data_IF_913407620054
#
_entry.id   IF_913407620054
#
_cell.length_a   1.000
_cell.length_b   1.000
_cell.length_c   1.000
_cell.angle_alpha   90.00
_cell.angle_beta   90.00
_cell.angle_gamma   90.00
#
_symmetry.space_group_name_H-M   'P 1'
#
loop_
_entity.id
_entity.type
_entity.pdbx_description
1 polymer ?
#
# COMPACT_ATOMS: atom_id res chain seq x y z
N UNK A 1 12.22 -42.14 -13.03
CA UNK A 1 12.16 -40.52 -13.63
C UNK A 1 12.28 -40.10 -12.09
N UNK A 2 13.31 -39.07 -11.79
CA UNK A 2 13.39 -38.51 -10.84
C UNK A 2 12.72 -36.70 -10.76
N UNK A 3 13.09 -36.42 -9.61
CA UNK A 3 12.71 -34.76 -9.90
C UNK A 3 14.23 -34.05 -8.82
N UNK A 4 14.33 -33.01 -9.42
CA UNK A 4 15.99 -31.96 -8.65
C UNK A 4 15.45 -30.73 -9.23
N UNK A 5 15.81 -29.77 -8.14
CA UNK A 5 15.00 -28.99 -8.07
C UNK A 5 16.94 -27.42 -8.14
N UNK A 6 16.88 -26.83 -9.09
CA UNK A 6 17.78 -25.59 -9.36
C UNK A 6 18.40 -24.80 -8.40
N UNK A 7 19.23 -24.68 -7.70
CA UNK A 7 20.08 -24.01 -6.61
C UNK A 7 19.45 -22.53 -7.08
N UNK A 8 19.51 -21.98 -7.66
CA UNK A 8 19.11 -20.37 -8.58
C UNK A 8 18.16 -19.91 -7.70
N UNK A 9 16.62 -20.43 -7.82
CA UNK A 9 15.09 -20.37 -7.72
C UNK A 9 14.20 -21.57 -7.55
N UNK A 10 14.94 -22.87 -6.88
CA UNK A 10 13.77 -23.44 -6.65
C UNK A 10 13.05 -24.56 -8.04
N UNK A 11 13.54 -23.88 -9.22
CA UNK A 11 12.69 -24.59 -10.39
C UNK A 11 12.92 -26.11 -10.61
N UNK A 12 11.55 -27.20 -10.38
CA UNK A 12 11.65 -28.30 -10.87
C UNK A 12 12.29 -28.87 -11.91
N UNK A 13 13.13 -29.35 -12.05
CA UNK A 13 13.58 -30.42 -12.96
C UNK A 13 13.58 -32.23 -13.48
N UNK A 14 12.76 -32.40 -14.66
CA UNK A 14 12.50 -33.65 -14.42
C UNK A 14 14.01 -34.35 -15.02
N UNK A 15 14.26 -35.29 -14.69
CA UNK A 15 15.48 -36.56 -14.37
C UNK A 15 14.89 -37.87 -15.47
N UNK A 16 15.88 -38.03 -16.16
CA UNK A 16 15.28 -39.75 -17.05
C UNK A 16 16.72 -40.22 -16.99
N UNK A 17 16.51 -41.57 -17.35
CA UNK A 17 17.60 -42.77 -17.49
C UNK A 17 17.89 -42.30 -19.24
N UNK A 18 19.34 -42.00 -19.46
CA UNK A 18 19.63 -42.11 -21.28
C UNK A 18 19.92 -43.30 -21.32
N UNK A 19 20.13 -43.54 -22.79
CA UNK A 19 20.44 -44.92 -23.23
C UNK A 19 21.30 -46.12 -22.46
N UNK A 20 22.16 -45.52 -22.00
CA UNK A 20 23.38 -46.21 -21.05
C UNK A 20 22.84 -46.53 -19.44
N UNK A 21 21.54 -46.31 -19.29
CA UNK A 21 20.65 -46.53 -18.24
C UNK A 21 21.09 -45.67 -17.11
N UNK A 22 21.67 -44.37 -17.10
CA UNK A 22 22.48 -43.20 -16.16
C UNK A 22 21.31 -42.23 -15.81
N UNK A 23 21.40 -41.64 -15.32
CA UNK A 23 20.24 -40.30 -14.91
C UNK A 23 21.14 -39.07 -15.74
N UNK A 24 20.51 -38.60 -16.35
CA UNK A 24 20.66 -37.12 -17.32
C UNK A 24 20.33 -35.63 -16.11
N UNK A 25 21.17 -35.66 -15.13
CA UNK A 25 21.45 -34.49 -14.49
C UNK A 25 21.29 -32.73 -15.32
N UNK A 26 21.20 -31.36 -14.92
CA UNK A 26 20.97 -30.67 -15.49
C UNK A 26 22.56 -29.94 -15.50
N UNK A 27 23.10 -29.30 -16.08
CA UNK A 27 24.23 -28.55 -16.07
C UNK A 27 24.61 -27.80 -15.06
N UNK A 28 23.56 -26.84 -14.37
CA UNK A 28 23.35 -26.14 -13.02
C UNK A 28 23.47 -26.66 -12.40
N UNK A 29 23.59 -25.95 -10.95
CA UNK A 29 23.66 -26.29 -9.54
C UNK A 29 22.23 -27.11 -8.99
N UNK A 30 21.79 -27.94 -8.72
CA UNK A 30 20.73 -28.82 -8.47
C UNK A 30 20.76 -29.30 -7.01
N UNK A 31 19.62 -29.47 -6.48
CA UNK A 31 19.46 -30.71 -5.39
C UNK A 31 18.28 -31.47 -5.26
N UNK A 32 18.13 -32.45 -4.60
CA UNK A 32 17.01 -33.71 -4.64
C UNK A 32 15.56 -32.49 -3.65
N UNK A 33 16.65 -31.64 -2.21
CA UNK A 33 15.79 -31.15 -1.36
C UNK A 33 15.02 -29.86 -2.20
N UNK A 34 13.45 -30.55 -1.93
CA UNK A 34 12.67 -29.13 -2.29
C UNK A 34 12.60 -27.54 -1.90
N UNK A 35 12.73 -26.99 -2.24
CA UNK A 35 12.05 -25.54 -1.44
C UNK A 35 10.99 -25.54 -0.24
N UNK A 36 11.21 -24.96 0.76
CA UNK A 36 10.07 -25.09 1.70
C UNK A 36 8.52 -24.68 1.23
N UNK A 37 7.63 -25.45 1.22
CA UNK A 37 6.07 -24.46 1.35
C UNK A 37 5.88 -23.59 1.69
N UNK A 38 5.60 -22.32 0.42
CA UNK A 38 5.01 -21.04 1.10
C UNK A 38 6.65 -20.11 1.42
N UNK A 39 7.66 -20.31 0.32
CA UNK A 39 8.54 -19.37 0.11
C UNK A 39 8.11 -18.88 -0.99
N UNK A 40 8.52 -17.06 -0.49
CA UNK A 40 8.23 -16.14 -1.57
C UNK A 40 9.42 -15.66 -2.16
N UNK A 41 9.35 -15.85 -3.74
CA UNK A 41 10.27 -15.91 -4.53
C UNK A 41 11.07 -14.35 -4.65
N UNK A 42 12.17 -14.19 -4.34
CA UNK A 42 13.08 -15.01 -5.03
C UNK A 42 13.50 -16.11 -4.00
N UNK A 43 14.29 -17.19 -4.39
CA UNK A 43 14.61 -17.75 -3.32
C UNK A 43 16.12 -18.41 -4.29
N UNK A 44 16.92 -18.61 -3.30
CA UNK A 44 18.32 -19.65 -3.54
C UNK A 44 18.41 -21.04 -2.41
N UNK A 45 19.38 -21.83 -3.10
CA UNK A 45 19.92 -22.90 -1.92
C UNK A 45 21.34 -22.55 -1.67
N UNK A 46 21.63 -22.25 -0.45
CA UNK A 46 23.24 -22.23 0.29
C UNK A 46 23.86 -23.31 -0.14
N UNK A 47 23.80 -24.13 -0.44
CA UNK A 47 24.20 -26.03 -0.63
C UNK A 47 23.91 -26.90 1.20
N UNK A 48 23.20 -25.93 1.80
CA UNK A 48 22.56 -27.22 3.11
C UNK A 48 21.06 -26.64 3.45
N UNK A 49 20.37 -24.89 2.54
CA UNK A 49 19.16 -25.11 2.91
C UNK A 49 18.64 -23.99 2.14
N UNK A 50 17.09 -24.07 2.01
CA UNK A 50 16.34 -22.83 1.51
C UNK A 50 16.76 -21.93 1.83
N UNK A 51 17.01 -20.49 1.76
CA UNK A 51 17.07 -19.27 2.03
C UNK A 51 15.94 -17.82 1.07
N UNK A 52 15.27 -17.67 1.69
CA UNK A 52 13.99 -17.12 1.26
C UNK A 52 13.42 -16.44 2.33
N UNK A 53 11.99 -16.03 2.14
CA UNK A 53 11.46 -15.49 3.26
C UNK A 53 9.96 -15.50 2.71
N UNK A 54 8.75 -15.71 3.64
CA UNK A 54 6.96 -15.40 3.36
C UNK A 54 6.82 -14.58 2.64
N UNK A 55 5.73 -14.53 2.11
CA UNK A 55 5.16 -13.05 1.34
C UNK A 55 4.98 -12.47 2.36
N UNK A 56 4.15 -12.53 3.44
CA UNK A 56 3.93 -11.95 4.30
C UNK A 56 5.52 -10.73 5.34
N UNK A 57 6.40 -11.36 4.99
CA UNK A 57 8.01 -11.15 5.76
C UNK A 57 7.78 -10.04 4.43
N UNK A 58 8.58 -10.48 3.49
CA UNK A 58 8.41 -9.53 2.17
C UNK A 58 7.14 -8.75 2.19
N UNK A 59 6.18 -8.46 1.98
CA UNK A 59 5.58 -7.54 2.58
C UNK A 59 5.60 -6.88 3.58
N UNK A 60 5.95 -7.01 4.66
CA UNK A 60 6.05 -5.89 5.72
C UNK A 60 7.50 -5.45 5.67
N UNK A 61 8.51 -5.81 4.63
CA UNK A 61 9.93 -5.42 4.48
C UNK A 61 9.41 -4.23 3.54
N UNK A 62 8.46 -4.02 2.63
CA UNK A 62 8.45 -3.00 1.91
C UNK A 62 8.25 -1.55 2.47
N UNK A 63 9.22 -0.47 1.55
CA UNK A 63 9.47 0.52 1.91
C UNK A 63 8.31 1.11 1.66
N UNK A 64 7.62 1.82 2.49
CA UNK A 64 6.35 2.64 2.47
C UNK A 64 6.34 3.31 1.28
N UNK A 65 4.73 3.14 0.62
CA UNK A 65 5.06 3.85 -1.04
C UNK A 65 5.25 5.42 -0.74
N UNK A 66 6.27 5.75 -1.55
CA UNK A 66 6.53 7.20 -1.97
C UNK A 66 5.09 7.69 -2.09
N UNK A 67 5.70 8.97 -1.11
CA UNK A 67 4.38 9.96 -1.40
C UNK A 67 3.69 10.36 -3.24
N UNK A 68 3.15 10.41 -3.83
CA UNK A 68 3.16 10.69 -5.18
C UNK A 68 2.58 11.85 -5.33
N UNK A 69 2.07 12.51 -6.60
CA UNK A 69 1.51 14.00 -6.63
C UNK A 69 0.47 13.78 -6.16
N UNK A 70 -0.28 13.17 -5.99
CA UNK A 70 -1.96 12.75 -6.05
C UNK A 70 -2.27 13.13 -4.56
N UNK A 71 -1.21 12.00 -3.99
CA UNK A 71 -1.58 12.53 -2.43
C UNK A 71 -0.92 14.25 -1.68
N UNK A 72 0.14 14.31 -2.79
CA UNK A 72 0.89 15.99 -1.82
C UNK A 72 -0.92 16.90 -2.63
N UNK A 73 -1.47 16.45 -4.17
CA UNK A 73 -2.47 17.30 -4.71
C UNK A 73 -4.13 17.08 -3.64
N UNK A 74 -4.03 16.35 -2.79
CA UNK A 74 -5.26 15.46 -2.17
C UNK A 74 -5.09 16.12 -0.78
N UNK A 75 -3.72 16.61 -0.38
CA UNK A 75 -3.51 17.06 0.77
C UNK A 75 -3.53 18.55 0.97
N UNK A 76 -3.66 19.10 -0.39
CA UNK A 76 -3.52 20.68 0.05
C UNK A 76 -4.83 20.97 -0.51
N UNK A 77 -5.64 20.22 -1.01
CA UNK A 77 -6.79 20.18 -1.91
C UNK A 77 -7.51 20.36 0.04
N UNK A 78 -7.65 19.70 0.53
CA UNK A 78 -8.08 19.22 1.99
C UNK A 78 -8.03 20.19 2.82
N UNK A 79 -6.49 20.44 2.34
CA UNK A 79 -6.13 21.68 3.50
C UNK A 79 -7.50 23.26 2.89
N UNK A 80 -7.29 23.45 2.27
CA UNK A 80 -7.69 24.74 1.19
C UNK A 80 -9.10 24.46 1.45
N UNK A 81 -10.01 23.01 1.32
CA UNK A 81 -11.50 22.79 1.91
C UNK A 81 -11.95 23.26 3.64
N UNK A 82 -10.48 23.25 4.23
CA UNK A 82 -11.16 23.08 5.91
C UNK A 82 -10.92 24.61 5.59
N UNK A 83 -10.09 24.95 5.49
CA UNK A 83 -9.99 26.76 5.26
C UNK A 83 -11.42 27.52 4.80
N UNK A 84 -11.82 26.75 3.89
CA UNK A 84 -12.77 27.37 3.50
C UNK A 84 -14.18 27.05 4.35
N UNK A 85 -14.07 26.52 4.52
CA UNK A 85 -15.25 25.76 5.51
C UNK A 85 -15.23 26.74 7.18
N UNK A 86 -14.03 26.81 7.64
CA UNK A 86 -13.95 27.87 8.48
C UNK A 86 -14.21 29.28 8.30
N UNK A 87 -14.02 30.07 6.96
CA UNK A 87 -14.15 31.13 6.26
C UNK A 87 -15.68 31.10 6.65
N UNK A 88 -16.50 29.89 5.59
CA UNK A 88 -18.00 30.08 5.50
C UNK A 88 -18.64 30.13 6.91
N UNK A 89 -18.58 29.45 8.26
CA UNK A 89 -18.60 29.37 9.48
C UNK A 89 -18.38 30.60 9.90
N UNK A 90 -17.29 31.84 9.71
CA UNK A 90 -17.46 33.30 10.03
C UNK A 90 -18.51 34.05 9.58
N UNK A 91 -18.44 33.48 8.31
CA UNK A 91 -19.51 34.26 7.23
C UNK A 91 -20.31 34.52 8.16
N UNK A 92 -21.10 32.89 8.57
CA UNK A 92 -22.56 32.80 8.93
C UNK A 92 -22.40 33.49 10.33
N UNK A 93 -21.80 33.45 11.12
CA UNK A 93 -21.67 34.39 12.27
C UNK A 93 -22.00 35.86 12.51
N UNK A 94 -20.91 36.50 11.22
CA UNK A 94 -21.37 37.58 11.38
C UNK A 94 -22.92 38.06 10.42
N UNK A 95 -23.40 36.94 9.77
CA UNK A 95 -24.47 37.20 8.71
C UNK A 95 -26.02 37.37 10.13
N UNK A 96 -25.59 36.46 10.96
CA UNK A 96 -26.27 36.18 11.96
C UNK A 96 -26.40 37.00 12.96
N UNK A 97 -25.06 37.79 13.24
CA UNK A 97 -24.67 39.24 14.24
C UNK A 97 -25.41 40.61 13.56
N UNK A 98 -25.65 40.44 11.99
CA UNK A 98 -25.80 41.99 11.58
C UNK A 98 -27.33 41.69 11.32
N UNK A 99 -28.29 39.87 10.86
CA UNK A 99 -29.80 40.18 11.30
C UNK A 99 -30.32 40.59 12.70
N UNK A 100 -29.73 40.20 13.38
CA UNK A 100 -29.73 40.02 14.85
C UNK A 100 -29.83 42.15 15.04
N UNK A 101 -28.92 42.87 14.69
CA UNK A 101 -29.01 43.85 15.02
C UNK A 101 -30.08 44.97 14.34
N UNK A 102 -30.29 44.48 12.66
CA UNK A 102 -31.67 45.01 11.80
C UNK A 102 -33.00 44.63 11.98
N UNK A 103 -32.97 43.22 13.12
CA UNK A 103 -34.37 42.88 13.39
C UNK A 103 -34.13 43.87 15.12
N UNK A 104 -33.63 43.95 15.93
CA UNK A 104 -33.27 44.52 17.20
C UNK A 104 -33.42 46.63 16.95
N UNK A 105 -33.02 47.04 15.85
CA UNK A 105 -33.18 48.34 15.53
C UNK A 105 -34.70 48.53 15.51
N UNK A 106 -35.23 47.68 14.17
CA UNK A 106 -36.32 47.93 13.73
C UNK A 106 -37.63 47.55 14.57
N UNK A 107 -37.41 47.44 16.06
CA UNK A 107 -38.75 47.72 17.02
C UNK A 107 -38.96 48.57 17.85
N UNK A 108 -37.93 49.26 17.94
CA UNK A 108 -37.39 51.08 18.72
C UNK A 108 -38.49 51.87 17.60
N UNK A 109 -38.41 52.31 16.85
CA UNK A 109 -39.05 53.27 16.26
C UNK A 109 -40.39 53.30 16.33
N UNK A 110 -41.31 52.49 16.60
CA UNK A 110 -42.93 52.44 16.37
C UNK A 110 -43.84 52.70 17.63
N UNK A 111 -42.64 53.49 18.44
CA UNK A 111 -43.80 53.64 20.07
C UNK A 111 -43.25 55.44 20.55
N UNK A 112 -42.89 56.27 19.46
CA UNK A 112 -43.03 57.74 19.87
C UNK A 112 -44.18 58.77 19.05
N UNK A 113 -44.79 58.48 18.57
CA UNK A 113 -46.16 59.52 18.03
C UNK A 113 -47.44 58.76 17.95
N UNK A 114 -47.86 58.68 19.21
CA UNK A 114 -49.20 59.09 19.14
C UNK A 114 -50.32 59.71 20.70
#
# INVERSE_FOLDING_TARGET
>A
MKIVYLWKNGQPVIVTLNEEGEYEYPSEKWTENKPDDGMYTPIYFDGQKWIGQSKEVFEKELPPEPIDDKDVLIYNLSEQLLSTQLEIENVKKDMATVLKLLVGKGSVDDVQNS
#
